data_IF_281168210293
#
_entry.id   IF_281168210293
#
_cell.length_a   1.000
_cell.length_b   1.000
_cell.length_c   1.000
_cell.angle_alpha   90.00
_cell.angle_beta   90.00
_cell.angle_gamma   90.00
#
_symmetry.space_group_name_H-M   'P 1'
#
loop_
_entity.id
_entity.type
_entity.pdbx_description
1 polymer ?
#
# COMPACT_ATOMS: atom_id res chain seq x y z
N UNK A 1 6.81 -14.52 -42.21
CA UNK A 1 5.95 -14.66 -42.17
C UNK A 1 5.56 -15.10 -40.21
N UNK A 2 4.63 -14.48 -39.84
CA UNK A 2 4.18 -14.16 -38.40
C UNK A 2 2.81 -15.39 -38.70
N UNK A 3 3.00 -16.40 -37.33
CA UNK A 3 2.31 -17.38 -37.33
C UNK A 3 1.35 -16.66 -36.11
N UNK A 4 -0.06 -17.15 -36.42
CA UNK A 4 -0.93 -16.92 -35.49
C UNK A 4 -1.28 -17.72 -35.09
N UNK A 5 -1.58 -17.32 -33.16
CA UNK A 5 -1.43 -18.83 -32.43
C UNK A 5 -3.30 -18.71 -32.82
N UNK A 6 -4.13 -20.13 -32.45
CA UNK A 6 -5.20 -20.27 -32.35
C UNK A 6 -5.68 -20.18 -30.91
N UNK A 7 -6.43 -19.15 -30.65
CA UNK A 7 -6.86 -18.88 -29.22
C UNK A 7 -8.16 -19.72 -28.53
N UNK A 8 -8.39 -20.99 -29.27
CA UNK A 8 -9.79 -21.21 -28.90
C UNK A 8 -9.45 -22.89 -28.43
N UNK A 9 -8.28 -23.31 -27.67
CA UNK A 9 -8.01 -24.36 -26.46
C UNK A 9 -9.20 -24.35 -25.48
N UNK A 10 -10.34 -24.54 -25.58
CA UNK A 10 -10.92 -25.34 -24.60
C UNK A 10 -11.17 -26.33 -24.14
N UNK A 11 -10.19 -26.51 -23.06
CA UNK A 11 -9.95 -27.83 -22.09
C UNK A 11 -11.22 -28.11 -21.45
N UNK A 12 -11.76 -29.26 -21.59
CA UNK A 12 -12.62 -30.00 -21.21
C UNK A 12 -12.21 -30.25 -19.24
N UNK A 13 -12.93 -30.26 -18.23
CA UNK A 13 -12.80 -30.97 -16.88
C UNK A 13 -12.87 -31.98 -16.88
N UNK A 14 -12.23 -32.84 -16.80
CA UNK A 14 -12.01 -34.23 -16.66
C UNK A 14 -12.46 -34.93 -15.05
N UNK A 15 -13.96 -34.99 -14.83
CA UNK A 15 -14.40 -35.18 -13.68
C UNK A 15 -14.34 -36.22 -12.93
N UNK A 16 -13.62 -37.32 -13.90
CA UNK A 16 -13.47 -39.00 -13.41
C UNK A 16 -11.92 -38.68 -12.35
N UNK A 17 -10.94 -37.36 -12.44
CA UNK A 17 -10.20 -37.58 -11.67
C UNK A 17 -10.20 -37.95 -10.00
N UNK A 18 -9.37 -38.70 -9.38
CA UNK A 18 -9.74 -39.40 -8.38
C UNK A 18 -9.17 -38.59 -6.97
N UNK A 19 -8.31 -37.50 -7.46
CA UNK A 19 -7.76 -36.20 -6.28
C UNK A 19 -9.23 -35.19 -5.83
N UNK A 20 -10.55 -35.23 -6.77
CA UNK A 20 -11.41 -35.04 -6.52
C UNK A 20 -12.40 -35.55 -6.27
N UNK A 21 -12.24 -36.76 -5.43
CA UNK A 21 -13.14 -38.02 -4.35
C UNK A 21 -11.95 -37.84 -2.86
N UNK A 22 -11.57 -36.84 -2.50
CA UNK A 22 -11.40 -36.54 -1.12
C UNK A 22 -12.10 -36.13 -0.60
N UNK A 23 -13.36 -36.84 0.02
CA UNK A 23 -14.37 -36.57 0.81
C UNK A 23 -13.51 -36.06 2.23
N UNK A 24 -13.07 -35.17 1.98
CA UNK A 24 -12.50 -34.35 3.38
C UNK A 24 -13.26 -33.70 4.25
N UNK A 25 -13.16 -34.42 5.03
CA UNK A 25 -13.56 -34.41 6.81
C UNK A 25 -13.58 -32.89 6.75
N UNK A 26 -14.31 -31.63 6.95
CA UNK A 26 -15.00 -30.58 6.94
C UNK A 26 -15.38 -30.64 8.62
N UNK A 27 -14.25 -30.11 8.80
CA UNK A 27 -14.87 -29.42 10.12
C UNK A 27 -16.30 -28.31 10.29
N UNK A 28 -17.63 -29.73 11.04
CA UNK A 28 -18.81 -28.63 10.48
C UNK A 28 -18.77 -27.28 11.56
N UNK A 29 -18.64 -26.34 11.14
CA UNK A 29 -18.99 -25.14 11.84
C UNK A 29 -20.25 -25.02 12.24
N UNK A 30 -20.02 -24.68 13.67
CA UNK A 30 -20.98 -24.53 14.79
C UNK A 30 -21.87 -23.53 14.29
N UNK A 31 -23.09 -23.82 14.49
CA UNK A 31 -23.93 -23.39 14.60
C UNK A 31 -24.41 -21.56 14.36
N UNK A 32 -25.07 -21.22 13.39
CA UNK A 32 -25.52 -20.11 13.06
C UNK A 32 -27.48 -20.41 13.34
N UNK A 33 -28.10 -19.95 14.25
CA UNK A 33 -29.80 -20.26 14.09
C UNK A 33 -30.51 -19.36 12.74
N UNK A 34 -30.61 -20.49 11.98
CA UNK A 34 -31.21 -20.51 10.59
C UNK A 34 -32.68 -21.27 11.23
N UNK A 35 -33.47 -20.21 11.12
CA UNK A 35 -34.92 -20.32 11.45
C UNK A 35 -35.92 -20.77 10.61
N UNK A 36 -36.02 -22.22 10.28
CA UNK A 36 -36.77 -22.66 9.89
C UNK A 36 -38.34 -22.39 9.88
N UNK A 37 -38.64 -22.11 8.43
CA UNK A 37 -40.00 -22.06 8.24
C UNK A 37 -40.82 -23.69 7.57
N UNK A 38 -41.45 -24.44 8.23
CA UNK A 38 -42.21 -25.17 7.95
C UNK A 38 -43.12 -24.58 7.49
N UNK A 39 -43.09 -25.50 6.18
CA UNK A 39 -44.55 -25.19 4.90
C UNK A 39 -45.87 -25.76 5.60
N UNK A 40 -47.11 -25.08 5.49
CA UNK A 40 -48.39 -25.19 4.96
C UNK A 40 -48.54 -25.16 3.62
N UNK A 41 -49.23 -26.00 3.14
CA UNK A 41 -49.97 -25.87 1.75
C UNK A 41 -51.48 -25.80 1.94
N UNK A 42 -52.07 -24.58 1.34
CA UNK A 42 -53.29 -24.49 0.76
C UNK A 42 -53.75 -24.51 -0.04
N UNK A 43 -54.65 -24.64 -1.05
CA UNK A 43 -55.41 -24.13 -1.95
C UNK A 43 -55.13 -22.85 -3.05
N UNK A 44 -55.18 -23.90 -4.54
CA UNK A 44 -55.73 -23.45 -5.79
C UNK A 44 -56.81 -22.94 -5.62
N UNK A 45 -56.36 -21.44 -5.99
CA UNK A 45 -57.34 -20.98 -7.37
C UNK A 45 -56.92 -20.31 -8.69
N UNK A 46 -57.14 -20.93 -10.02
CA UNK A 46 -56.78 -19.79 -10.99
C UNK A 46 -57.39 -19.14 -11.18
N UNK A 47 -56.57 -17.88 -11.10
CA UNK A 47 -56.69 -16.88 -11.35
C UNK A 47 -55.72 -15.87 -12.30
N UNK A 48 -55.75 -16.11 -13.36
CA UNK A 48 -54.73 -15.51 -14.78
C UNK A 48 -53.35 -14.75 -13.87
N UNK A 49 -52.41 -15.00 -14.20
CA UNK A 49 -51.27 -14.65 -14.29
C UNK A 49 -50.63 -13.52 -14.91
N UNK A 50 -50.64 -12.32 -14.47
CA UNK A 50 -49.59 -10.96 -15.21
C UNK A 50 -48.07 -11.36 -14.53
N UNK A 51 -47.34 -11.84 -15.55
CA UNK A 51 -46.05 -12.47 -15.90
C UNK A 51 -45.18 -10.92 -14.82
N UNK A 52 -44.18 -11.08 -14.06
CA UNK A 52 -43.73 -10.66 -13.02
C UNK A 52 -42.52 -10.52 -13.37
N UNK A 53 -41.46 -9.45 -13.12
CA UNK A 53 -40.29 -9.12 -13.09
C UNK A 53 -39.84 -8.34 -13.74
N UNK A 54 -39.67 -6.90 -13.35
CA UNK A 54 -38.47 -6.49 -13.19
C UNK A 54 -38.86 -5.28 -12.18
N UNK A 55 -37.88 -5.32 -10.64
CA UNK A 55 -37.27 -4.83 -9.70
C UNK A 55 -36.37 -3.92 -10.71
N UNK A 56 -37.16 -2.60 -10.02
CA UNK A 56 -36.51 -1.43 -10.58
C UNK A 56 -35.24 -1.12 -9.97
N UNK A 57 -34.15 -1.40 -10.16
CA UNK A 57 -32.60 -1.15 -9.58
C UNK A 57 -32.41 0.41 -10.52
N UNK A 58 -31.93 1.06 -9.53
CA UNK A 58 -31.57 2.28 -10.19
C UNK A 58 -30.11 2.58 -10.36
N UNK A 59 -30.05 2.31 -12.00
CA UNK A 59 -28.75 2.01 -12.17
C UNK A 59 -27.59 3.12 -12.46
N UNK A 60 -26.46 2.76 -11.41
CA UNK A 60 -25.51 3.19 -11.32
C UNK A 60 -25.01 3.30 -12.64
N UNK A 61 -25.00 4.13 -13.39
CA UNK A 61 -23.80 4.18 -14.38
C UNK A 61 -22.43 4.25 -14.45
N UNK A 62 -21.62 2.92 -14.55
CA UNK A 62 -20.16 2.95 -14.51
C UNK A 62 -20.00 3.66 -15.56
N UNK A 63 -20.19 5.05 -15.80
CA UNK A 63 -19.14 5.52 -17.40
C UNK A 63 -17.96 4.68 -17.36
N UNK A 64 -17.72 3.98 -17.41
CA UNK A 64 -15.92 3.14 -17.78
C UNK A 64 -15.66 4.35 -19.19
N UNK A 65 -15.48 5.68 -19.15
CA UNK A 65 -14.91 6.89 -20.75
C UNK A 65 -13.36 6.16 -21.01
N UNK A 66 -13.09 5.63 -21.70
CA UNK A 66 -12.20 5.84 -22.19
C UNK A 66 -11.91 7.00 -22.91
N UNK A 67 -11.52 7.62 -22.40
CA UNK A 67 -10.67 9.22 -23.25
C UNK A 67 -9.01 9.05 -23.24
N UNK A 68 -8.97 8.45 -24.38
CA UNK A 68 -7.55 8.90 -25.14
C UNK A 68 -7.70 9.87 -25.90
N UNK A 69 -7.28 11.24 -24.89
CA UNK A 69 -6.74 12.35 -25.42
C UNK A 69 -5.57 12.65 -25.59
N UNK A 70 -5.37 12.41 -26.99
CA UNK A 70 -3.82 13.26 -27.42
C UNK A 70 -4.26 15.09 -27.11
N UNK A 71 -3.44 15.27 -26.06
CA UNK A 71 -3.28 16.70 -26.05
C UNK A 71 -2.17 17.53 -26.38
N UNK A 72 -1.38 17.33 -27.62
CA UNK A 72 -0.38 18.54 -28.41
C UNK A 72 -1.00 19.63 -27.75
N UNK A 73 -1.03 20.06 -26.45
CA UNK A 73 -0.90 21.51 -25.80
C UNK A 73 -0.32 22.13 -24.99
N UNK A 74 1.15 22.71 -25.41
CA UNK A 74 2.66 23.51 -24.78
C UNK A 74 1.74 24.79 -23.91
N UNK A 75 1.84 24.26 -22.52
CA UNK A 75 1.26 25.11 -21.52
C UNK A 75 2.44 24.64 -20.68
N UNK A 76 3.79 25.11 -21.15
CA UNK A 76 4.82 25.64 -20.17
C UNK A 76 4.31 26.50 -18.82
N UNK A 77 4.44 25.41 -17.99
CA UNK A 77 4.32 26.03 -16.30
C UNK A 77 5.54 26.49 -16.55
N UNK A 78 5.80 27.20 -15.85
CA UNK A 78 7.26 27.78 -15.55
C UNK A 78 7.64 26.72 -14.51
N UNK A 79 8.68 25.53 -14.47
CA UNK A 79 9.31 25.00 -13.78
C UNK A 79 9.91 25.74 -12.86
N UNK A 80 9.66 26.46 -11.60
CA UNK A 80 10.37 27.28 -11.27
C UNK A 80 11.90 26.56 -10.99
N UNK A 81 13.00 27.23 -11.97
CA UNK A 81 14.44 27.01 -11.82
C UNK A 81 14.84 27.63 -10.73
N UNK A 82 14.33 27.25 -9.40
CA UNK A 82 14.91 27.16 -8.04
C UNK A 82 16.40 26.35 -8.41
N UNK A 83 17.30 26.55 -7.99
CA UNK A 83 18.76 25.95 -8.02
C UNK A 83 18.29 24.56 -7.32
N UNK A 84 18.01 23.39 -7.76
CA UNK A 84 17.65 22.20 -7.06
C UNK A 84 18.99 21.92 -6.24
N UNK A 85 19.84 22.58 -6.14
CA UNK A 85 21.29 22.02 -5.37
C UNK A 85 21.10 21.40 -4.03
N UNK A 86 20.46 22.46 -3.45
CA UNK A 86 20.58 22.50 -2.01
C UNK A 86 19.64 21.54 -1.70
N UNK A 87 18.62 21.07 -1.97
CA UNK A 87 17.27 19.88 -1.59
C UNK A 87 17.99 18.44 -2.09
N UNK A 88 18.74 18.11 -2.79
CA UNK A 88 19.78 17.65 -3.07
C UNK A 88 20.79 16.91 -2.41
N UNK A 89 21.88 18.04 -2.03
CA UNK A 89 22.86 17.65 -0.81
C UNK A 89 21.65 17.53 0.40
N UNK A 90 21.06 18.04 1.29
CA UNK A 90 19.93 17.39 1.93
C UNK A 90 19.43 16.03 2.37
N UNK A 91 19.06 15.68 1.07
CA UNK A 91 18.48 14.16 0.57
C UNK A 91 19.51 12.99 0.96
N UNK A 92 20.66 13.65 0.07
CA UNK A 92 22.14 12.57 0.64
C UNK A 92 22.30 12.64 1.90
N UNK A 93 22.55 13.75 2.34
CA UNK A 93 22.87 13.87 4.05
C UNK A 93 21.94 13.15 5.15
N UNK A 94 20.85 13.02 5.01
CA UNK A 94 19.79 12.34 5.51
C UNK A 94 19.81 11.16 5.03
N UNK A 95 20.02 10.46 3.76
CA UNK A 95 20.54 9.01 3.17
C UNK A 95 21.61 8.45 4.12
N UNK A 96 22.39 9.58 3.98
CA UNK A 96 23.96 9.40 4.72
C UNK A 96 23.89 9.15 6.39
N UNK A 97 23.13 9.59 6.80
CA UNK A 97 22.87 9.36 8.38
C UNK A 97 21.99 7.95 8.63
N UNK A 98 20.93 7.56 8.03
CA UNK A 98 20.47 6.59 8.00
C UNK A 98 21.22 5.52 7.82
N UNK A 99 22.13 5.58 6.67
CA UNK A 99 22.76 4.50 6.46
C UNK A 99 23.99 3.98 7.24
N UNK A 100 24.17 5.45 7.79
CA UNK A 100 25.17 5.26 9.29
C UNK A 100 24.62 4.77 10.61
N UNK A 101 23.68 5.14 10.95
CA UNK A 101 23.18 4.72 12.23
C UNK A 101 22.45 3.53 12.28
N UNK A 102 21.79 3.09 10.67
CA UNK A 102 21.47 1.44 10.43
C UNK A 102 22.62 0.72 10.56
N UNK A 103 23.17 0.82 10.07
CA UNK A 103 24.55 0.03 9.95
C UNK A 103 24.43 -0.56 8.00
N UNK A 104 22.92 -0.13 7.24
CA UNK A 104 22.59 -0.88 5.91
C UNK A 104 22.74 0.26 4.93
N UNK A 105 23.47 -0.77 3.59
CA UNK A 105 23.99 0.80 2.73
C UNK A 105 22.73 0.91 1.25
N UNK A 106 21.77 1.50 1.62
CA UNK A 106 20.63 1.91 0.61
C UNK A 106 21.51 2.71 -0.56
N UNK A 107 20.93 2.80 -1.52
CA UNK A 107 21.92 3.37 -2.73
C UNK A 107 20.87 4.88 -2.83
N UNK A 108 21.80 5.59 -3.46
CA UNK A 108 21.43 6.76 -3.45
C UNK A 108 20.43 6.76 -5.14
N UNK A 109 19.69 6.50 -5.01
CA UNK A 109 18.77 5.93 -6.26
C UNK A 109 17.09 6.62 -5.94
N UNK A 110 16.46 6.75 -7.30
CA UNK A 110 15.09 7.05 -7.05
C UNK A 110 14.31 7.00 -5.97
N UNK A 111 14.56 5.27 -5.13
CA UNK A 111 13.94 4.52 -4.11
C UNK A 111 14.24 5.01 -3.07
N UNK A 112 15.18 5.37 -3.00
CA UNK A 112 15.79 5.93 -1.11
C UNK A 112 15.72 7.21 -1.36
N UNK A 113 15.48 7.99 -2.16
CA UNK A 113 15.96 9.66 -2.25
C UNK A 113 14.59 10.45 -2.65
N UNK A 114 13.72 9.57 -3.38
CA UNK A 114 12.65 9.90 -3.70
C UNK A 114 11.70 10.22 -2.64
N UNK A 115 11.27 9.31 -1.37
CA UNK A 115 10.62 9.71 0.21
C UNK A 115 11.30 10.65 0.63
N UNK A 116 12.59 10.78 0.48
CA UNK A 116 13.41 12.16 1.53
C UNK A 116 12.66 13.56 0.87
N UNK A 117 13.07 13.61 -0.73
CA UNK A 117 12.77 14.85 -1.20
C UNK A 117 11.60 15.15 -1.36
N UNK A 118 10.53 13.90 -1.34
CA UNK A 118 9.36 14.46 -1.23
C UNK A 118 8.91 15.36 0.44
N UNK A 119 9.43 15.03 1.42
CA UNK A 119 9.21 15.53 2.46
C UNK A 119 10.06 16.88 2.63
N UNK A 120 11.03 16.74 1.90
CA UNK A 120 12.26 18.57 2.02
C UNK A 120 10.96 19.27 0.89
N UNK A 121 10.23 18.71 0.34
CA UNK A 121 9.74 19.43 -0.80
C UNK A 121 8.24 19.58 -0.37
N UNK A 122 7.84 19.59 1.19
CA UNK A 122 6.41 19.91 1.80
C UNK A 122 6.99 20.77 3.24
N UNK A 123 7.83 21.66 2.77
CA UNK A 123 8.63 22.25 4.21
C UNK A 123 9.25 21.35 5.31
N UNK A 124 9.40 20.14 4.88
CA UNK A 124 9.89 19.67 6.00
C UNK A 124 11.73 19.71 6.46
N UNK A 125 12.47 20.33 7.73
CA UNK A 125 13.68 20.43 7.07
C UNK A 125 14.98 19.21 7.06
N UNK A 126 16.14 19.26 6.76
CA UNK A 126 17.10 17.93 6.74
C UNK A 126 16.78 17.65 8.10
N UNK A 127 17.33 18.23 9.29
CA UNK A 127 17.22 17.96 10.76
C UNK A 127 15.83 17.41 11.67
N UNK A 128 14.95 17.86 10.83
CA UNK A 128 13.57 17.13 11.41
C UNK A 128 13.58 15.68 10.62
N UNK A 129 14.27 15.33 9.86
CA UNK A 129 14.07 14.18 8.52
C UNK A 129 15.25 13.45 9.80
N UNK A 130 16.21 14.11 9.77
CA UNK A 130 17.50 13.04 10.63
C UNK A 130 16.98 12.78 12.37
N UNK A 131 16.05 13.74 13.15
CA UNK A 131 15.31 13.51 14.25
C UNK A 131 14.58 12.48 13.78
N UNK A 132 14.02 12.41 12.77
CA UNK A 132 12.92 11.00 12.52
C UNK A 132 13.68 9.54 13.17
N UNK A 133 14.83 9.72 11.48
CA UNK A 133 15.62 8.68 11.77
C UNK A 133 15.95 7.80 13.11
N UNK A 134 16.46 8.86 13.78
CA UNK A 134 17.08 8.78 15.14
C UNK A 134 15.79 7.85 15.66
N UNK A 135 15.21 8.28 16.00
CA UNK A 135 14.24 8.03 16.97
C UNK A 135 13.69 6.29 16.71
N UNK A 136 13.52 6.52 15.18
CA UNK A 136 13.01 5.05 14.55
C UNK A 136 14.10 3.78 14.40
N UNK A 137 15.48 4.57 14.25
CA UNK A 137 16.65 3.44 14.70
C UNK A 137 16.62 2.86 16.55
N UNK A 138 16.26 4.11 17.04
CA UNK A 138 15.98 3.59 18.41
C UNK A 138 14.99 2.59 18.94
N UNK A 139 13.92 3.02 18.25
CA UNK A 139 12.28 1.79 18.36
C UNK A 139 12.41 0.75 18.21
N UNK A 140 13.29 0.61 16.15
CA UNK A 140 12.99 -0.67 16.02
C UNK A 140 14.04 -1.24 15.85
N UNK A 141 15.36 -0.57 15.71
CA UNK A 141 16.55 -1.66 15.53
C UNK A 141 17.24 -2.25 16.56
N UNK A 142 16.66 -2.80 18.00
CA UNK A 142 16.65 -3.57 18.57
C UNK A 142 15.44 -4.22 18.78
N UNK A 143 14.46 -4.40 17.57
CA UNK A 143 13.36 -5.02 17.45
C UNK A 143 14.03 -6.18 16.21
N UNK A 144 14.25 -7.21 16.53
CA UNK A 144 14.82 -8.03 15.23
C UNK A 144 13.86 -8.11 14.22
N UNK A 145 12.49 -8.34 14.32
CA UNK A 145 11.58 -8.52 13.66
C UNK A 145 11.15 -6.83 12.70
N UNK A 146 11.71 -5.88 13.67
CA UNK A 146 10.91 -4.16 13.24
C UNK A 146 12.00 -3.42 12.75
N UNK A 147 13.66 -4.36 12.46
CA UNK A 147 14.74 -3.81 12.20
C UNK A 147 14.56 -3.65 10.50
N UNK A 148 13.73 -4.78 9.91
CA UNK A 148 13.69 -4.75 8.42
C UNK A 148 12.33 -3.54 8.14
N UNK A 149 11.98 -2.92 8.83
CA UNK A 149 11.47 -2.15 8.30
C UNK A 149 11.68 -0.73 8.49
N UNK A 150 12.96 -0.69 9.09
CA UNK A 150 14.40 1.08 9.06
C UNK A 150 14.62 1.36 7.55
N UNK A 151 13.48 1.44 6.67
CA UNK A 151 13.67 1.40 5.58
C UNK A 151 13.27 3.13 4.87
N UNK A 152 13.99 4.08 3.79
CA UNK A 152 13.53 5.26 3.76
C UNK A 152 11.55 5.09 3.20
N UNK A 153 11.45 4.37 2.62
CA UNK A 153 10.27 3.88 1.89
C UNK A 153 8.97 4.05 3.58
N UNK A 154 9.59 3.45 4.32
CA UNK A 154 8.28 3.62 4.95
C UNK A 154 8.59 4.29 6.18
N UNK A 155 9.79 5.09 6.72
CA UNK A 155 9.66 6.48 7.83
C UNK A 155 9.76 7.61 6.51
N UNK A 156 10.28 7.70 5.51
CA UNK A 156 9.33 8.99 4.89
C UNK A 156 8.02 8.83 3.99
N UNK A 157 7.23 7.65 4.75
CA UNK A 157 6.04 7.83 4.05
C UNK A 157 4.83 8.67 4.39
N UNK A 158 4.60 9.16 3.21
CA UNK A 158 4.00 10.97 3.72
C UNK A 158 2.53 10.94 4.36
N UNK A 159 1.87 9.73 4.59
CA UNK A 159 0.57 9.73 5.33
C UNK A 159 1.37 9.09 7.00
N UNK A 160 2.43 8.74 7.29
CA UNK A 160 3.45 8.40 8.39
C UNK A 160 4.06 9.61 8.77
N UNK A 161 4.89 9.94 8.20
CA UNK A 161 6.01 10.57 8.54
C UNK A 161 5.53 12.14 9.60
N UNK A 162 4.61 13.02 9.52
CA UNK A 162 4.20 13.76 10.91
C UNK A 162 4.10 13.45 12.12
N UNK A 163 3.40 12.13 12.18
CA UNK A 163 3.39 11.03 13.28
C UNK A 163 4.39 10.70 13.97
N UNK A 164 5.55 10.30 12.99
CA UNK A 164 6.87 9.68 13.39
C UNK A 164 7.62 10.95 13.61
N UNK A 165 7.54 12.07 13.18
CA UNK A 165 8.13 13.56 13.81
C UNK A 165 7.53 14.08 14.89
N UNK A 166 6.15 13.92 15.01
CA UNK A 166 6.03 14.72 16.47
C UNK A 166 6.45 13.34 17.39
N UNK A 167 6.56 12.03 17.23
CA UNK A 167 7.08 11.15 17.98
C UNK A 167 8.18 11.73 18.78
N UNK A 168 8.97 11.69 17.03
CA UNK A 168 10.29 11.93 17.28
C UNK A 168 10.95 13.28 18.50
N UNK A 169 10.11 14.30 18.28
CA UNK A 169 10.12 15.95 18.86
C UNK A 169 10.25 15.07 20.25
N UNK A 170 8.88 14.85 20.86
CA UNK A 170 8.61 14.53 22.09
C UNK A 170 9.82 13.51 22.69
N UNK A 171 10.36 12.53 21.99
CA UNK A 171 11.35 11.36 22.56
C UNK A 171 12.64 12.23 22.98
N UNK A 172 13.25 13.16 21.83
CA UNK A 172 13.96 14.58 22.05
C UNK A 172 13.73 15.42 23.43
N UNK A 173 12.39 15.85 23.26
CA UNK A 173 12.10 16.58 24.68
C UNK A 173 12.00 16.15 25.44
N UNK A 174 11.60 14.52 25.73
CA UNK A 174 12.15 13.99 27.43
C UNK A 174 13.60 12.94 27.33
N UNK A 175 14.72 14.11 26.59
CA UNK A 175 16.37 13.67 27.28
C UNK A 175 16.49 11.97 26.65
N UNK A 176 16.65 12.25 25.04
CA UNK A 176 16.92 10.90 24.25
C UNK A 176 17.89 10.51 24.90
N UNK A 177 17.52 8.96 25.34
CA UNK A 177 18.66 8.29 25.66
C UNK A 177 19.55 8.09 24.89
N UNK A 178 21.15 7.94 25.58
CA UNK A 178 22.40 8.21 24.96
C UNK A 178 22.50 7.02 23.98
N UNK A 179 22.63 7.13 22.92
CA UNK A 179 22.77 6.23 21.76
C UNK A 179 24.02 5.29 22.04
N UNK A 180 24.21 4.68 22.71
CA UNK A 180 25.60 3.75 23.06
C UNK A 180 26.47 2.70 22.07
N UNK A 181 25.51 2.71 21.40
CA UNK A 181 25.81 2.09 19.76
C UNK A 181 26.02 3.19 18.99
N UNK A 182 25.85 4.21 18.55
CA UNK A 182 25.72 5.39 17.50
C UNK A 182 26.94 5.81 17.16
N UNK A 183 27.97 4.91 16.22
CA UNK A 183 29.21 4.89 15.98
C UNK A 183 29.27 6.49 15.48
N UNK A 184 29.82 7.42 16.92
CA UNK A 184 30.11 8.69 16.33
C UNK A 184 31.22 8.75 16.35
N UNK A 185 32.08 9.06 15.29
CA UNK A 185 33.34 9.02 14.92
C UNK A 185 34.14 8.11 15.54
N UNK A 186 34.92 7.55 14.58
CA UNK A 186 36.29 6.92 14.39
C UNK A 186 36.78 7.12 12.72
#
# INVERSE_FOLDING_TARGET
KKTQHDRTNYYSINHANPLLTDEGNLHSSKNANCTDRVGQSALIDQGNMPSSIRANCPRLTENTTENTTEITGKDSCPVSAKPDSDSSEDAFRVLEHLNRASGLRFQKSKSSLGPIRGRLAEDFTADELILTVDYTIAKWMQDSRMSEYVRPETIFRPGKFPAYLGSAQKWNQAGRPKCETCPLYT
#
